data_IF_351445377882
#
_entry.id   IF_351445377882
#
_cell.length_a   1.000
_cell.length_b   1.000
_cell.length_c   1.000
_cell.angle_alpha   90.00
_cell.angle_beta   90.00
_cell.angle_gamma   90.00
#
_symmetry.space_group_name_H-M   'P 1'
#
loop_
_entity.id
_entity.type
_entity.pdbx_description
1 polymer ?
#
# COMPACT_ATOMS: atom_id res chain seq x y z
N UNK A 1 40.87 -30.78 59.70
CA UNK A 1 39.85 -30.92 58.35
C UNK A 1 39.12 -30.07 57.62
N UNK A 2 39.00 -29.50 56.93
CA UNK A 2 38.68 -28.48 56.02
C UNK A 2 37.74 -29.05 54.84
N UNK A 3 36.29 -29.05 55.16
CA UNK A 3 35.42 -29.52 54.04
C UNK A 3 34.75 -28.44 53.76
N UNK A 4 35.75 -28.38 51.80
CA UNK A 4 34.86 -27.77 50.83
C UNK A 4 33.41 -27.94 50.38
N UNK A 5 32.30 -27.21 50.31
CA UNK A 5 31.17 -27.84 49.50
C UNK A 5 31.54 -26.97 48.14
N UNK A 6 31.09 -27.79 47.04
CA UNK A 6 31.04 -27.70 45.58
C UNK A 6 29.53 -27.45 45.67
N UNK A 7 28.87 -26.44 44.84
CA UNK A 7 27.95 -25.57 44.92
C UNK A 7 27.74 -25.78 43.33
N UNK A 8 27.04 -26.57 42.19
CA UNK A 8 27.07 -27.10 41.41
C UNK A 8 25.68 -26.14 40.46
N UNK A 9 25.90 -25.35 39.57
CA UNK A 9 25.19 -24.15 39.11
C UNK A 9 24.76 -24.97 37.88
N UNK A 10 23.11 -25.29 38.13
CA UNK A 10 22.46 -26.28 37.02
C UNK A 10 21.92 -24.80 35.93
N UNK A 11 22.84 -24.92 34.75
CA UNK A 11 21.95 -23.74 34.05
C UNK A 11 21.41 -24.50 32.98
N UNK A 12 19.87 -24.01 33.63
CA UNK A 12 18.66 -24.58 32.21
C UNK A 12 18.11 -23.67 31.39
N UNK A 13 18.73 -23.95 30.28
CA UNK A 13 18.70 -23.56 28.92
C UNK A 13 17.36 -23.44 28.79
N UNK A 14 16.29 -23.15 29.06
CA UNK A 14 15.46 -22.71 28.29
C UNK A 14 14.80 -22.26 26.75
N UNK A 15 14.89 -22.95 26.16
CA UNK A 15 14.66 -22.65 24.65
C UNK A 15 13.59 -21.61 24.37
N UNK A 16 13.95 -20.47 24.28
CA UNK A 16 13.14 -19.37 24.10
C UNK A 16 12.56 -19.55 22.89
N UNK A 17 11.34 -20.96 22.28
CA UNK A 17 10.90 -20.74 21.02
C UNK A 17 10.81 -19.04 20.49
N UNK A 18 11.22 -18.66 19.13
CA UNK A 18 10.77 -17.49 18.98
C UNK A 18 9.29 -17.26 18.41
N UNK A 19 8.95 -17.20 19.47
CA UNK A 19 7.00 -17.10 19.19
C UNK A 19 6.98 -16.17 18.29
N UNK A 20 6.31 -16.31 17.16
CA UNK A 20 5.51 -15.66 16.15
C UNK A 20 4.61 -14.52 17.51
N UNK A 21 5.34 -13.01 17.59
CA UNK A 21 4.72 -12.64 18.02
C UNK A 21 3.56 -11.90 17.14
N UNK A 22 2.37 -12.60 17.59
CA UNK A 22 0.92 -11.90 16.31
C UNK A 22 0.98 -10.53 16.43
N UNK A 23 1.38 -9.60 15.72
CA UNK A 23 1.79 -7.92 15.14
C UNK A 23 -0.31 -7.70 15.77
N UNK A 24 -0.18 -6.76 16.29
CA UNK A 24 -1.61 -6.56 16.72
C UNK A 24 -2.29 -5.76 15.90
N UNK A 25 -3.61 -5.51 16.13
CA UNK A 25 -4.28 -4.68 14.94
C UNK A 25 -3.37 -3.23 14.36
N UNK A 26 -3.25 -3.09 13.19
CA UNK A 26 -2.69 -1.90 12.91
C UNK A 26 -3.77 -0.37 12.76
N UNK A 27 -3.65 0.21 13.13
CA UNK A 27 -4.13 1.68 12.51
C UNK A 27 -4.11 2.73 12.14
N UNK A 28 -4.59 3.00 11.27
CA UNK A 28 -4.09 3.61 10.12
C UNK A 28 -5.12 4.75 10.04
N UNK A 29 -4.68 5.98 9.27
CA UNK A 29 -5.86 7.08 8.56
C UNK A 29 -5.39 7.68 7.36
N UNK A 30 -6.45 7.99 6.63
CA UNK A 30 -6.20 8.95 4.98
C UNK A 30 -6.85 9.58 5.31
N UNK A 31 -6.33 10.45 4.22
CA UNK A 31 -7.17 11.91 3.89
C UNK A 31 -6.67 12.00 2.27
N UNK A 32 -7.86 12.55 1.42
CA UNK A 32 -7.85 12.60 -0.26
C UNK A 32 -8.29 14.49 -0.42
N UNK A 33 -7.22 14.44 -1.17
CA UNK A 33 -7.81 15.70 -2.09
C UNK A 33 -7.97 15.27 -3.57
N UNK A 34 -8.43 16.00 -3.74
CA UNK A 34 -8.76 16.50 -5.66
C UNK A 34 -7.90 16.90 -6.30
N UNK A 35 -6.81 17.35 -7.22
CA UNK A 35 -6.79 18.06 -8.60
C UNK A 35 -7.17 17.53 -9.47
N UNK A 36 -7.99 18.77 -10.26
CA UNK A 36 -8.53 18.64 -11.88
C UNK A 36 -8.06 19.14 -12.68
N UNK A 37 -7.46 18.32 -13.71
CA UNK A 37 -6.56 18.97 -15.33
C UNK A 37 -6.78 20.35 -15.42
N UNK A 38 -8.14 20.42 -15.28
CA UNK A 38 -8.61 22.33 -15.75
C UNK A 38 -9.82 22.37 -15.02
N UNK A 39 -10.32 23.42 -14.78
CA UNK A 39 -11.39 23.57 -14.08
C UNK A 39 -12.90 23.25 -15.49
N UNK A 40 -13.37 22.38 -14.07
CA UNK A 40 -14.48 21.47 -15.72
C UNK A 40 -16.10 22.16 -14.85
N UNK A 41 -16.18 23.22 -13.69
CA UNK A 41 -17.41 24.24 -13.25
C UNK A 41 -18.33 22.89 -12.90
N UNK A 42 -19.44 22.63 -13.52
CA UNK A 42 -20.06 21.91 -12.86
C UNK A 42 -20.54 20.70 -14.11
N UNK A 43 -20.12 20.60 -15.16
CA UNK A 43 -20.53 19.70 -15.89
C UNK A 43 -19.15 18.20 -15.06
N UNK A 44 -18.49 18.42 -14.57
CA UNK A 44 -17.90 17.62 -13.80
C UNK A 44 -17.15 17.12 -12.40
N UNK A 45 -17.76 16.69 -12.00
CA UNK A 45 -17.66 17.01 -10.26
C UNK A 45 -17.19 15.44 -9.77
N UNK A 46 -16.35 15.18 -8.64
CA UNK A 46 -15.96 14.53 -7.68
C UNK A 46 -16.92 14.55 -6.19
N UNK A 47 -17.78 14.00 -5.96
CA UNK A 47 -18.79 14.02 -4.91
C UNK A 47 -18.01 12.64 -3.99
N UNK A 48 -17.06 13.66 -2.55
CA UNK A 48 -16.72 12.52 -1.55
C UNK A 48 -17.69 11.88 -0.93
N UNK A 49 -17.63 10.32 -1.00
CA UNK A 49 -18.28 9.15 -0.25
C UNK A 49 -17.30 9.66 1.61
N UNK A 50 -16.03 9.48 1.66
CA UNK A 50 -15.56 9.26 2.33
C UNK A 50 -14.48 9.82 2.08
N UNK A 51 -14.13 11.25 2.42
CA UNK A 51 -12.93 12.24 2.07
C UNK A 51 -11.58 11.61 2.96
N UNK A 52 -12.17 11.49 4.22
CA UNK A 52 -11.00 10.86 5.03
C UNK A 52 -11.76 10.01 6.10
N UNK A 53 -10.40 8.75 6.86
CA UNK A 53 -10.90 7.97 7.91
C UNK A 53 -10.04 7.65 8.66
N UNK A 54 -10.55 6.65 9.41
CA UNK A 54 -9.34 5.72 10.14
C UNK A 54 -9.85 4.69 10.36
N UNK A 55 -8.86 3.30 9.71
CA UNK A 55 -9.08 2.13 10.27
C UNK A 55 -8.16 1.21 10.41
N UNK A 56 -8.64 0.39 11.71
CA UNK A 56 -8.19 -0.54 12.31
C UNK A 56 -8.24 -2.13 11.64
N UNK A 57 -6.99 -2.37 11.27
CA UNK A 57 -7.22 -3.92 10.64
C UNK A 57 -6.07 -5.08 11.02
N UNK A 58 -6.47 -6.14 10.82
CA UNK A 58 -5.22 -6.77 10.97
C UNK A 58 -4.15 -6.89 10.09
N UNK A 59 -3.00 -7.23 10.28
CA UNK A 59 -1.85 -7.75 9.70
C UNK A 59 -2.19 -8.53 8.64
N UNK A 60 -2.07 -7.95 6.91
CA UNK A 60 -1.79 -8.78 5.79
C UNK A 60 -3.71 -8.76 5.58
N UNK A 61 -4.67 -7.78 6.20
CA UNK A 61 -5.81 -7.50 5.82
C UNK A 61 -6.31 -6.58 5.18
N UNK A 62 -6.89 -7.00 3.48
CA UNK A 62 -7.54 -5.97 2.81
C UNK A 62 -8.64 -5.17 3.37
N UNK A 63 -8.49 -4.07 3.85
CA UNK A 63 -9.42 -3.26 3.82
C UNK A 63 -10.25 -2.72 2.39
N UNK A 64 -11.64 -2.12 2.10
CA UNK A 64 -11.84 -1.15 1.08
C UNK A 64 -12.59 -0.30 1.45
N UNK A 65 -12.46 0.97 1.31
CA UNK A 65 -13.01 2.37 1.40
C UNK A 65 -13.30 3.24 0.48
N UNK A 66 -14.70 2.95 -0.18
CA UNK A 66 -15.10 3.96 -0.84
C UNK A 66 -14.58 5.34 -0.94
N UNK A 67 -14.15 6.20 -1.68
CA UNK A 67 -13.76 7.26 -1.57
C UNK A 67 -14.68 8.40 -2.19
N UNK A 68 -15.18 8.29 -3.33
CA UNK A 68 -16.22 9.19 -4.05
C UNK A 68 -16.70 8.29 -4.87
N UNK A 69 -17.79 9.40 -5.45
CA UNK A 69 -18.57 9.19 -6.75
C UNK A 69 -18.27 10.16 -7.51
N UNK A 70 -19.07 10.41 -8.93
CA UNK A 70 -19.45 11.44 -9.75
C UNK A 70 -20.58 11.78 -10.25
N UNK A 71 -20.34 13.22 -9.99
CA UNK A 71 -21.61 13.56 -11.07
C UNK A 71 -21.39 14.05 -12.19
N UNK A 72 -21.50 13.72 -13.16
CA UNK A 72 -21.09 14.27 -14.47
C UNK A 72 -22.22 14.18 -16.00
N UNK A 73 -22.67 15.67 -16.49
CA UNK A 73 -23.61 16.21 -17.22
C UNK A 73 -23.06 16.56 -18.33
N UNK A 74 -21.98 15.61 -19.04
CA UNK A 74 -21.78 16.27 -20.44
C UNK A 74 -22.61 16.42 -21.65
N UNK A 75 -22.91 17.72 -22.06
CA UNK A 75 -23.74 17.75 -23.29
C UNK A 75 -22.97 17.16 -24.55
N UNK A 76 -23.62 17.08 -25.52
CA UNK A 76 -22.86 16.62 -26.69
C UNK A 76 -21.25 18.17 -26.83
N UNK A 77 -20.66 17.51 -27.65
CA UNK A 77 -19.51 18.25 -27.78
C UNK A 77 -19.53 19.41 -28.50
N UNK A 78 -19.16 20.48 -28.51
CA UNK A 78 -19.13 22.11 -29.34
C UNK A 78 -18.42 21.41 -30.73
N UNK A 79 -17.68 20.81 -30.74
CA UNK A 79 -17.07 20.50 -31.78
C UNK A 79 -17.61 19.01 -32.76
N UNK A 80 -16.39 18.66 -33.81
CA UNK A 80 -16.68 17.86 -34.70
C UNK A 80 -16.15 16.59 -33.76
N UNK A 81 -15.25 16.39 -32.88
CA UNK A 81 -14.37 15.73 -32.58
C UNK A 81 -15.32 14.68 -31.43
N UNK A 82 -16.54 14.54 -31.32
CA UNK A 82 -17.43 13.37 -30.56
C UNK A 82 -17.12 13.08 -29.41
N UNK A 83 -16.04 13.34 -28.87
CA UNK A 83 -15.73 12.98 -27.42
C UNK A 83 -15.32 14.19 -26.47
N UNK A 84 -15.82 14.18 -25.17
CA UNK A 84 -15.46 14.38 -24.31
C UNK A 84 -14.73 13.75 -22.97
N UNK A 85 -13.78 14.24 -22.75
CA UNK A 85 -12.89 13.98 -21.23
C UNK A 85 -12.66 14.86 -20.11
N UNK A 86 -12.77 14.85 -18.79
CA UNK A 86 -12.37 14.77 -18.01
C UNK A 86 -11.48 14.04 -17.28
N UNK A 87 -10.45 14.95 -16.68
CA UNK A 87 -9.11 14.23 -16.39
C UNK A 87 -8.89 14.50 -14.99
N UNK A 88 -8.45 13.92 -14.11
CA UNK A 88 -8.34 14.39 -12.29
C UNK A 88 -7.11 13.40 -11.96
N UNK A 89 -6.50 13.68 -10.61
CA UNK A 89 -5.68 13.08 -9.77
C UNK A 89 -5.93 13.46 -8.05
N UNK A 90 -6.47 12.05 -7.41
CA UNK A 90 -6.30 12.15 -6.47
C UNK A 90 -5.12 12.01 -5.38
N UNK A 91 -4.88 12.99 -4.92
CA UNK A 91 -3.83 13.11 -3.76
C UNK A 91 -4.36 12.43 -2.47
N UNK A 92 -3.46 11.49 -1.88
CA UNK A 92 -4.18 10.49 -1.24
C UNK A 92 -2.52 10.38 -0.11
N UNK A 93 -2.87 11.37 1.39
CA UNK A 93 -2.14 11.23 2.42
C UNK A 93 -2.98 9.78 3.62
N UNK A 94 -1.78 9.11 3.36
CA UNK A 94 -1.38 8.07 4.17
C UNK A 94 -0.74 7.98 5.66
N UNK A 95 -1.70 7.55 6.50
CA UNK A 95 -0.55 7.91 8.56
C UNK A 95 -0.80 6.42 8.83
N UNK A 96 0.72 6.15 9.72
CA UNK A 96 0.25 5.22 10.10
C UNK A 96 -0.02 5.84 11.62
N UNK A 97 -0.68 5.44 12.40
CA UNK A 97 -1.38 6.12 13.67
C UNK A 97 -0.25 5.95 14.89
N UNK A 98 0.33 4.78 14.81
CA UNK A 98 1.29 4.32 16.16
C UNK A 98 2.46 5.37 15.75
N UNK A 99 3.12 5.22 14.88
CA UNK A 99 4.09 5.97 14.79
C UNK A 99 4.37 7.63 13.97
N UNK A 100 2.87 8.06 14.06
CA UNK A 100 2.41 9.29 13.25
C UNK A 100 3.23 9.31 11.79
N UNK A 101 4.20 8.72 11.00
CA UNK A 101 4.60 9.05 10.18
C UNK A 101 3.42 8.73 8.34
N UNK A 102 3.50 9.38 7.80
CA UNK A 102 2.49 10.09 6.33
C UNK A 102 3.70 9.74 5.22
N UNK A 103 2.64 9.99 4.61
CA UNK A 103 3.46 9.50 3.07
C UNK A 103 2.09 10.26 1.78
N UNK A 104 2.16 10.44 1.08
CA UNK A 104 1.02 11.11 -0.12
C UNK A 104 1.41 10.47 -1.28
N UNK A 105 0.51 9.38 -1.59
CA UNK A 105 0.33 8.83 -3.09
C UNK A 105 -0.68 9.49 -4.09
N UNK A 106 -0.51 9.41 -5.22
CA UNK A 106 -1.39 10.23 -6.28
C UNK A 106 -1.84 9.14 -7.43
N UNK A 107 -3.45 8.91 -7.46
CA UNK A 107 -4.22 8.05 -8.02
C UNK A 107 -4.59 9.45 -9.24
N UNK A 108 -4.36 8.75 -10.50
CA UNK A 108 -4.65 9.37 -11.59
C UNK A 108 -6.24 8.80 -11.89
N UNK A 109 -7.63 9.70 -12.66
CA UNK A 109 -8.53 8.95 -13.11
C UNK A 109 -8.77 10.09 -13.71
N UNK A 110 -10.13 9.29 -14.79
CA UNK A 110 -10.60 10.09 -15.86
C UNK A 110 -11.96 9.54 -16.51
N UNK A 111 -13.05 10.44 -17.02
CA UNK A 111 -14.15 10.38 -17.30
C UNK A 111 -14.03 10.22 -18.85
N UNK A 112 -14.46 9.95 -19.62
CA UNK A 112 -14.92 10.02 -21.06
C UNK A 112 -16.19 9.92 -21.62
N UNK A 113 -16.71 10.67 -22.21
CA UNK A 113 -18.11 10.31 -23.12
C UNK A 113 -17.80 10.38 -24.81
N UNK A 114 -18.41 9.43 -25.63
CA UNK A 114 -18.67 9.35 -26.78
C UNK A 114 -19.88 9.83 -27.25
N UNK A 115 -19.83 10.76 -28.38
CA UNK A 115 -21.24 11.05 -29.15
C UNK A 115 -21.07 10.70 -30.74
N UNK A 116 -21.80 10.47 -31.38
CA UNK A 116 -21.65 10.66 -32.78
C UNK A 116 -22.37 11.61 -33.28
N UNK A 117 -21.73 12.11 -34.81
CA UNK A 117 -22.56 13.77 -35.13
C UNK A 117 -23.77 12.61 -36.59
N UNK A 118 -24.47 12.71 -36.11
CA UNK A 118 -25.64 12.38 -37.32
C UNK A 118 -26.21 13.26 -38.12
N UNK A 119 -26.03 13.01 -39.29
CA UNK A 119 -26.91 14.32 -39.95
C UNK A 119 -28.85 13.96 -40.21
N UNK A 120 -29.34 15.06 -39.88
CA UNK A 120 -30.36 14.76 -39.89
C UNK A 120 -31.38 15.28 -41.41
N UNK A 121 -30.71 16.33 -42.20
CA UNK A 121 -31.05 16.90 -43.41
C UNK A 121 -31.33 18.32 -43.44
N UNK A 122 -31.24 19.05 -44.43
CA UNK A 122 -31.78 20.25 -43.99
C UNK A 122 -32.68 20.81 -43.62
N UNK A 123 -33.06 22.33 -42.65
CA UNK A 123 -33.76 22.99 -42.80
C UNK A 123 -34.52 23.59 -44.21
N UNK A 124 -35.74 24.45 -43.73
CA UNK A 124 -36.69 25.02 -44.70
C UNK A 124 -35.77 25.81 -45.57
N UNK A 125 -34.57 25.95 -45.37
CA UNK A 125 -33.68 27.51 -46.06
C UNK A 125 -32.41 26.26 -46.82
N UNK A 126 -32.43 25.22 -46.39
CA UNK A 126 -31.17 24.28 -47.12
C UNK A 126 -29.98 24.25 -46.15
N UNK A 127 -30.23 25.02 -44.87
CA UNK A 127 -28.87 24.90 -43.79
C UNK A 127 -28.77 23.41 -43.03
N UNK A 128 -27.43 22.63 -43.51
CA UNK A 128 -27.78 21.33 -42.46
C UNK A 128 -27.88 21.52 -41.23
N UNK A 129 -28.56 20.23 -40.91
CA UNK A 129 -29.29 19.65 -39.56
C UNK A 129 -28.44 18.80 -39.17
N UNK A 130 -28.18 18.68 -38.10
CA UNK A 130 -27.33 18.23 -36.97
C UNK A 130 -27.97 17.52 -35.48
N UNK A 131 -27.57 16.24 -34.96
CA UNK A 131 -27.96 15.95 -33.82
C UNK A 131 -26.64 15.31 -33.15
N UNK A 132 -27.41 14.69 -32.18
CA UNK A 132 -26.06 13.72 -31.64
C UNK A 132 -26.69 12.59 -30.66
N UNK A 133 -26.05 11.35 -31.10
CA UNK A 133 -26.52 10.12 -30.62
C UNK A 133 -25.16 9.55 -29.87
N UNK A 134 -25.79 9.81 -28.40
CA UNK A 134 -24.95 9.15 -27.33
C UNK A 134 -24.51 7.57 -27.70
N UNK A 135 -22.83 7.27 -27.91
CA UNK A 135 -22.58 5.96 -28.20
C UNK A 135 -22.14 5.54 -26.98
N UNK A 136 -21.56 5.83 -26.09
CA UNK A 136 -21.02 5.30 -24.95
C UNK A 136 -20.08 6.34 -23.94
N UNK A 137 -20.00 5.87 -22.66
CA UNK A 137 -19.39 6.22 -21.51
C UNK A 137 -18.21 5.49 -20.86
N UNK A 138 -16.65 5.60 -20.43
CA UNK A 138 -15.96 5.00 -20.03
C UNK A 138 -15.08 5.82 -18.85
N UNK A 139 -15.10 5.38 -17.68
CA UNK A 139 -14.17 5.96 -16.70
C UNK A 139 -12.96 5.02 -15.96
N UNK A 140 -12.34 5.56 -15.72
CA UNK A 140 -10.78 5.24 -14.59
C UNK A 140 -10.73 5.79 -13.67
N UNK A 141 -10.51 4.89 -12.27
CA UNK A 141 -9.56 5.52 -11.49
C UNK A 141 -8.49 4.95 -10.86
N UNK A 142 -7.36 5.38 -10.84
CA UNK A 142 -6.57 4.15 -10.52
C UNK A 142 -5.89 3.55 -11.28
N UNK A 143 -5.69 2.41 -10.80
CA UNK A 143 -4.51 1.02 -11.64
C UNK A 143 -5.73 -0.11 -10.93
N UNK A 144 -6.46 -0.31 -11.12
CA UNK A 144 -6.97 -1.96 -10.69
C UNK A 144 -6.12 -3.30 -10.79
N UNK A 145 -5.28 -3.19 -11.45
CA UNK A 145 -4.30 -4.36 -11.80
C UNK A 145 -2.93 -4.24 -10.97
N UNK A 146 -2.68 -3.11 -10.53
CA UNK A 146 -1.04 -2.61 -10.30
C UNK A 146 -1.25 -2.06 -8.30
N UNK A 147 -0.48 -2.26 -7.83
CA UNK A 147 -0.46 -2.23 -6.63
C UNK A 147 1.01 -1.14 -6.38
N UNK A 148 0.53 -0.10 -5.31
CA UNK A 148 1.39 0.46 -4.96
C UNK A 148 2.26 0.32 -3.13
N UNK A 149 3.05 0.62 -2.81
CA UNK A 149 3.50 0.45 -1.73
C UNK A 149 4.21 1.13 -0.86
N UNK A 150 4.12 1.40 0.32
CA UNK A 150 5.02 2.49 1.50
C UNK A 150 5.35 1.59 2.36
N UNK A 151 6.49 2.35 3.22
CA UNK A 151 6.49 1.68 4.67
C UNK A 151 6.56 3.01 5.43
N UNK A 152 5.59 3.01 6.31
CA UNK A 152 5.04 3.82 7.18
C UNK A 152 5.49 3.46 8.92
N UNK A 153 6.20 3.82 10.14
CA UNK A 153 6.26 3.05 11.20
C UNK A 153 6.86 1.89 11.28
N UNK A 154 7.19 0.93 10.60
CA UNK A 154 7.62 -0.36 10.66
C UNK A 154 6.84 -1.07 10.15
N UNK A 155 5.49 -0.86 9.39
CA UNK A 155 4.66 -1.44 8.45
C UNK A 155 5.11 -0.90 7.25
N UNK A 156 4.48 -2.12 6.47
CA UNK A 156 4.48 -1.78 4.80
C UNK A 156 2.72 -2.11 4.06
N UNK A 157 2.37 -0.88 3.91
CA UNK A 157 1.25 -0.77 3.40
C UNK A 157 1.10 -0.76 1.62
N UNK A 158 0.84 -1.72 1.53
CA UNK A 158 -0.02 -2.04 0.09
C UNK A 158 -1.10 -1.55 -0.82
N UNK A 159 -1.19 -0.60 -1.49
CA UNK A 159 -2.08 0.40 -1.75
C UNK A 159 -2.42 0.25 -3.19
N UNK A 160 -3.86 0.16 -3.26
CA UNK A 160 -4.29 0.47 -4.85
C UNK A 160 -5.49 1.39 -4.93
N UNK A 161 -5.86 2.00 -5.89
CA UNK A 161 -6.95 2.89 -6.60
C UNK A 161 -8.08 2.37 -7.08
N UNK A 162 -9.09 1.55 -6.92
CA UNK A 162 -9.66 1.23 -7.97
C UNK A 162 -11.08 1.60 -8.48
N UNK A 163 -11.58 1.61 -9.67
CA UNK A 163 -12.44 1.93 -10.02
C UNK A 163 -13.29 2.94 -11.69
N UNK A 164 -14.13 2.73 -11.82
CA UNK A 164 -14.44 2.73 -13.15
C UNK A 164 -15.09 1.52 -13.90
N UNK A 165 -15.34 1.84 -15.10
CA UNK A 165 -15.86 1.11 -15.94
C UNK A 165 -16.73 1.24 -17.19
N UNK A 166 -17.27 0.34 -18.24
CA UNK A 166 -18.42 0.78 -19.25
C UNK A 166 -19.52 0.79 -18.50
N UNK A 167 -20.44 2.45 -19.65
CA UNK A 167 -21.57 2.10 -18.76
C UNK A 167 -21.57 2.63 -17.46
N UNK A 168 -20.74 3.20 -16.67
CA UNK A 168 -20.78 3.54 -15.22
C UNK A 168 -19.91 4.89 -15.15
N UNK A 169 -20.87 6.07 -14.42
CA UNK A 169 -20.06 7.30 -14.00
C UNK A 169 -18.71 6.43 -12.76
N UNK A 170 -17.77 7.88 -12.95
CA UNK A 170 -16.68 7.36 -12.58
C UNK A 170 -17.39 6.93 -10.82
N UNK A 171 -16.66 5.81 -10.02
CA UNK A 171 -16.50 6.32 -8.91
C UNK A 171 -15.08 5.52 -8.35
N UNK A 172 -14.71 5.73 -7.26
CA UNK A 172 -12.95 5.14 -6.77
C UNK A 172 -13.01 4.89 -5.38
N UNK A 173 -12.51 3.52 -5.02
CA UNK A 173 -12.16 2.86 -3.91
C UNK A 173 -11.06 3.09 -3.76
N UNK A 174 -10.49 2.93 -2.59
CA UNK A 174 -8.97 2.79 -1.79
C UNK A 174 -9.05 0.97 -1.21
N UNK A 175 -8.27 0.36 -1.49
CA UNK A 175 -7.62 -0.98 -1.06
C UNK A 175 -6.31 -0.65 -0.96
N UNK A 176 -6.52 -1.08 0.65
CA UNK A 176 -5.24 -0.92 1.66
C UNK A 176 -5.12 -2.36 2.68
N UNK A 177 -3.97 -3.08 2.01
CA UNK A 177 -3.09 -4.20 3.39
C UNK A 177 -2.21 -4.09 3.81
N UNK A 178 -1.91 -3.73 5.52
CA UNK A 178 -0.90 -3.15 5.61
C UNK A 178 -0.43 -5.00 6.58
N UNK A 179 1.11 -4.65 6.45
CA UNK A 179 1.67 -5.54 7.17
C UNK A 179 3.00 -5.42 7.75
N UNK A 180 3.56 -5.79 9.27
CA UNK A 180 4.87 -5.57 9.52
C UNK A 180 5.81 -5.64 9.02
N UNK A 181 6.96 -4.46 8.78
CA UNK A 181 8.17 -5.27 7.79
C UNK A 181 9.12 -6.00 8.37
N UNK A 182 8.77 -6.83 8.04
CA UNK A 182 9.74 -8.04 8.73
C UNK A 182 11.61 -7.84 8.55
N UNK A 183 11.70 -6.33 8.35
CA UNK A 183 13.17 -6.13 8.44
C UNK A 183 13.76 -6.19 10.27
N UNK A 184 14.52 -7.21 10.16
CA UNK A 184 15.30 -7.51 11.14
C UNK A 184 15.73 -6.62 12.02
N UNK A 185 15.39 -6.36 13.29
CA UNK A 185 16.11 -5.44 14.14
C UNK A 185 17.60 -5.26 14.09
N UNK A 186 18.76 -4.48 13.77
CA UNK A 186 20.12 -4.61 13.81
C UNK A 186 20.49 -5.43 15.24
N UNK A 187 19.94 -5.48 16.29
CA UNK A 187 20.26 -5.75 17.51
C UNK A 187 20.16 -7.46 17.31
N UNK A 188 18.90 -7.86 16.78
CA UNK A 188 19.14 -9.35 16.71
C UNK A 188 20.62 -9.89 15.57
N UNK A 189 20.74 -9.43 14.61
CA UNK A 189 22.09 -9.21 13.88
C UNK A 189 22.60 -9.12 15.13
N UNK A 190 23.42 -8.71 15.45
CA UNK A 190 24.08 -8.06 16.61
C UNK A 190 24.40 -9.02 17.67
N UNK A 191 23.24 -9.60 18.31
CA UNK A 191 22.79 -10.98 18.97
C UNK A 191 23.74 -11.97 18.37
N UNK A 192 23.34 -12.28 17.11
CA UNK A 192 23.32 -13.34 15.97
C UNK A 192 25.19 -13.25 16.18
N UNK A 193 25.85 -11.96 15.79
CA UNK A 193 27.07 -11.83 15.73
C UNK A 193 27.99 -11.87 16.87
N UNK A 194 27.64 -12.18 17.85
CA UNK A 194 27.80 -12.00 19.45
C UNK A 194 28.07 -13.52 20.01
N UNK A 195 26.88 -14.12 19.93
CA UNK A 195 26.78 -15.66 19.71
C UNK A 195 27.88 -16.69 18.92
N UNK A 196 27.61 -16.34 17.52
CA UNK A 196 28.72 -16.72 16.88
C UNK A 196 30.58 -16.76 17.34
N UNK A 197 30.67 -15.39 17.76
CA UNK A 197 31.84 -15.41 18.18
C UNK A 197 32.33 -16.34 19.54
N UNK A 198 31.17 -15.83 20.42
CA UNK A 198 31.45 -16.88 21.46
C UNK A 198 31.39 -18.78 21.38
N UNK A 199 30.61 -19.11 20.06
CA UNK A 199 31.25 -20.42 19.81
C UNK A 199 32.71 -20.65 19.09
N UNK A 200 33.01 -19.80 18.56
CA UNK A 200 34.40 -20.06 17.96
C UNK A 200 34.89 -20.03 19.07
N UNK A 201 35.29 -18.98 20.08
CA UNK A 201 36.15 -19.13 20.85
C UNK A 201 36.59 -20.15 21.72
N UNK A 202 35.17 -20.85 22.02
CA UNK A 202 35.02 -21.62 22.94
C UNK A 202 35.66 -23.25 22.10
N UNK A 203 35.67 -23.47 20.78
CA UNK A 203 36.05 -24.61 20.06
C UNK A 203 37.45 -24.66 20.27
N UNK A 204 38.24 -23.11 20.08
CA UNK A 204 39.53 -22.98 20.15
C UNK A 204 40.50 -22.97 21.39
N UNK A 205 39.53 -22.58 22.52
CA UNK A 205 39.77 -23.15 23.65
C UNK A 205 40.58 -24.57 23.71
N UNK A 206 39.23 -25.46 23.45
CA UNK A 206 39.38 -26.66 23.54
C UNK A 206 40.32 -27.78 22.72
N UNK A 207 40.30 -27.06 22.03
CA UNK A 207 41.39 -27.56 20.85
C UNK A 207 42.80 -27.91 21.21
N UNK A 208 43.14 -26.90 22.41
CA UNK A 208 44.54 -26.58 22.65
C UNK A 208 45.10 -27.45 24.00
N UNK A 209 43.76 -28.03 24.51
CA UNK A 209 44.26 -28.29 25.98
C UNK A 209 44.41 -30.33 25.13
N UNK A 210 44.08 -30.53 24.32
CA UNK A 210 44.21 -32.13 23.87
C UNK A 210 45.75 -31.71 23.32
N UNK A 211 46.59 -31.04 22.34
CA UNK A 211 47.76 -31.06 22.66
C UNK A 211 48.80 -31.27 23.04
N UNK A 212 48.56 -30.91 24.70
CA UNK A 212 49.51 -31.00 25.68
C UNK A 212 49.90 -32.07 26.68
N UNK A 213 49.44 -33.31 26.23
CA UNK A 213 48.55 -34.35 26.60
C UNK A 213 49.65 -35.96 26.19
N UNK A 214 50.08 -35.59 25.48
CA UNK A 214 50.94 -36.74 24.24
C UNK A 214 52.47 -36.31 24.02
N UNK A 215 53.24 -36.47 24.98
CA UNK A 215 54.57 -36.17 25.49
C UNK A 215 55.22 -36.33 26.84
N UNK A 216 55.26 -38.18 27.07
CA UNK A 216 56.72 -37.99 27.99
C UNK A 216 56.39 -39.71 28.15
N UNK A 217 56.59 -40.66 27.23
CA UNK A 217 56.98 -41.76 28.05
C UNK A 217 57.74 -42.63 26.65
N UNK A 218 58.67 -43.21 27.73
CA UNK A 218 60.30 -43.36 27.20
C UNK A 218 61.53 -42.71 27.88
N UNK A 219 62.34 -43.99 28.58
CA UNK A 219 62.28 -45.07 28.97
C UNK A 219 63.28 -45.22 30.12
#
# INVERSE_FOLDING_TARGET
MKRALLFASLIVLTGAGAGTATAGPIQWSYSAEVEYSRDYGNDFLLNWTNQSGTVTSGAGEYTSRDLFTTTAFPGPPRDDNGQIAYNFTVRLTLKDIASGQSAVLAYNGWYATQWDKKWTGEDENGNPTWDWDWIHEQSEFGKPTSWDWVTLGGNVYTLRGEGGGMGTTPNGALVVSASPSATPEPTTLALAGIGLTALGVARRVRGRNTAARVGTATA
#
